data_IF_967855626576
#
_entry.id   IF_967855626576
#
_cell.length_a   1.000
_cell.length_b   1.000
_cell.length_c   1.000
_cell.angle_alpha   90.00
_cell.angle_beta   90.00
_cell.angle_gamma   90.00
#
_symmetry.space_group_name_H-M   'P 1'
#
loop_
_entity.id
_entity.type
_entity.pdbx_description
1 polymer ?
#
# COMPACT_ATOMS: atom_id res chain seq x y z
N UNK A 1 -13.90 24.44 19.52
CA UNK A 1 -14.07 23.59 18.88
C UNK A 1 -12.42 23.62 18.00
N UNK A 2 -11.40 23.11 18.14
CA UNK A 2 -10.16 23.57 17.41
C UNK A 2 -10.29 22.55 15.88
N UNK A 3 -10.33 23.69 14.58
CA UNK A 3 -10.64 23.46 13.28
C UNK A 3 -9.81 22.70 13.07
N UNK A 4 -10.04 20.97 12.29
CA UNK A 4 -9.47 19.89 12.08
C UNK A 4 -8.75 20.17 10.79
N UNK A 5 -7.37 19.96 10.83
CA UNK A 5 -6.32 21.04 9.57
C UNK A 5 -6.31 19.46 8.70
N UNK A 6 -7.38 19.67 7.99
CA UNK A 6 -6.78 18.09 6.83
C UNK A 6 -6.33 18.16 6.26
N UNK A 7 -5.45 19.19 5.55
CA UNK A 7 -3.66 18.92 5.54
C UNK A 7 -2.69 18.96 6.08
N UNK A 8 -2.32 18.80 7.14
CA UNK A 8 -1.40 18.65 8.09
C UNK A 8 -1.90 16.86 8.29
N UNK A 9 -3.10 16.59 8.58
CA UNK A 9 -3.80 15.68 8.59
C UNK A 9 -3.13 14.30 7.55
N UNK A 10 -3.82 14.51 6.65
CA UNK A 10 -3.07 14.32 5.05
C UNK A 10 -1.83 13.97 5.07
N UNK A 11 -0.87 15.05 5.36
CA UNK A 11 0.78 15.00 5.07
C UNK A 11 1.03 14.09 6.19
N UNK A 12 0.44 14.02 7.03
CA UNK A 12 1.27 13.30 8.55
C UNK A 12 0.95 11.32 7.91
N UNK A 13 -0.01 11.41 7.36
CA UNK A 13 -1.07 9.72 6.55
C UNK A 13 -0.13 9.59 5.43
N UNK A 14 0.47 10.66 4.59
CA UNK A 14 1.01 9.87 3.59
C UNK A 14 2.50 10.18 3.57
N UNK A 15 3.14 10.80 4.75
CA UNK A 15 4.58 10.63 5.35
C UNK A 15 4.69 9.47 5.87
N UNK A 16 3.95 8.52 6.61
CA UNK A 16 3.82 7.20 7.33
C UNK A 16 3.81 6.47 5.91
N UNK A 17 2.64 6.60 5.06
CA UNK A 17 2.63 5.50 3.72
C UNK A 17 3.92 5.59 2.94
N UNK A 18 4.71 6.83 3.29
CA UNK A 18 5.59 7.19 1.94
C UNK A 18 6.74 6.25 2.73
N UNK A 19 6.84 5.86 4.24
CA UNK A 19 8.32 5.50 5.01
C UNK A 19 7.81 3.43 4.46
N UNK A 20 6.39 3.38 5.15
CA UNK A 20 6.07 1.91 4.72
C UNK A 20 6.04 1.57 3.65
N UNK A 21 5.67 2.13 2.19
CA UNK A 21 5.99 1.99 0.98
C UNK A 21 7.72 1.32 0.70
N UNK A 22 8.29 3.04 0.97
CA UNK A 22 9.50 2.82 0.53
C UNK A 22 10.33 1.40 1.55
N UNK A 23 9.69 1.16 2.79
CA UNK A 23 10.94 -0.07 3.48
C UNK A 23 10.20 -1.38 2.60
N UNK A 24 8.64 -1.41 2.32
CA UNK A 24 8.50 -2.71 1.42
C UNK A 24 9.49 -2.43 0.31
N UNK A 25 9.47 -1.88 -0.53
CA UNK A 25 10.30 -2.01 -1.80
C UNK A 25 11.55 -1.92 -1.18
N UNK A 26 12.38 -1.62 -0.13
CA UNK A 26 13.13 -2.41 -0.19
C UNK A 26 13.65 -3.85 0.38
N UNK A 27 12.64 -4.31 0.77
CA UNK A 27 12.26 -5.56 1.61
C UNK A 27 12.08 -6.71 0.12
N UNK A 28 11.67 -6.20 -0.14
CA UNK A 28 11.39 -7.02 -1.91
C UNK A 28 12.42 -7.17 -2.29
N UNK A 29 13.33 -6.66 -2.69
CA UNK A 29 14.28 -6.41 -3.32
C UNK A 29 15.43 -7.19 -3.00
N UNK A 30 16.30 -6.77 -1.69
CA UNK A 30 17.22 -6.87 -1.09
C UNK A 30 17.11 -8.02 -0.07
N UNK A 31 15.79 -8.21 0.65
CA UNK A 31 15.92 -8.85 1.81
C UNK A 31 14.03 -9.98 1.87
N UNK A 32 14.16 -10.70 0.33
CA UNK A 32 12.83 -11.39 0.25
C UNK A 32 12.32 -12.23 1.06
N UNK A 33 13.76 -13.07 1.85
CA UNK A 33 13.55 -14.00 2.79
C UNK A 33 14.16 -13.55 4.03
N UNK A 34 14.08 -12.12 4.21
CA UNK A 34 14.57 -12.08 5.98
C UNK A 34 13.23 -11.88 6.35
N UNK A 35 13.51 -12.97 7.90
CA UNK A 35 11.90 -11.98 8.61
C UNK A 35 12.12 -10.87 8.81
N UNK A 36 11.12 -10.11 9.21
CA UNK A 36 10.96 -8.89 9.97
C UNK A 36 11.23 -8.82 11.18
N UNK A 37 11.44 -7.61 11.77
CA UNK A 37 12.05 -7.29 12.78
C UNK A 37 10.75 -7.90 14.06
N UNK A 38 9.57 -7.60 13.67
CA UNK A 38 8.75 -8.02 14.75
C UNK A 38 7.69 -9.18 14.17
N UNK A 39 7.86 -10.01 13.14
CA UNK A 39 6.98 -10.87 12.83
C UNK A 39 8.28 -12.05 12.57
N UNK A 40 7.94 -13.22 13.24
CA UNK A 40 8.81 -14.24 12.88
C UNK A 40 8.67 -15.37 11.52
N UNK A 41 8.10 -14.46 10.59
CA UNK A 41 8.50 -14.39 9.08
C UNK A 41 8.65 -13.43 8.29
N UNK A 42 8.92 -13.69 7.02
CA UNK A 42 9.30 -13.77 5.81
C UNK A 42 8.45 -12.40 5.35
N UNK A 43 8.80 -11.56 4.35
CA UNK A 43 8.15 -10.81 3.30
C UNK A 43 7.26 -11.79 2.38
N UNK A 44 7.81 -12.76 1.92
CA UNK A 44 7.16 -13.75 0.91
C UNK A 44 6.20 -14.52 1.69
N UNK A 45 6.28 -14.97 3.41
CA UNK A 45 5.72 -15.68 4.01
C UNK A 45 4.44 -14.89 4.41
N UNK A 46 4.59 -13.72 4.33
CA UNK A 46 3.50 -12.88 5.06
C UNK A 46 2.60 -12.26 3.48
N UNK A 47 3.29 -12.22 2.61
CA UNK A 47 2.29 -12.50 0.88
C UNK A 47 1.87 -13.67 0.96
N UNK A 48 1.76 -14.38 1.31
CA UNK A 48 1.56 -15.67 0.85
C UNK A 48 2.20 -16.36 -0.43
N UNK A 49 3.22 -15.95 -0.58
CA UNK A 49 4.53 -16.33 -1.93
C UNK A 49 5.26 -17.59 -1.88
N UNK A 50 5.05 -18.09 -2.52
CA UNK A 50 6.61 -18.68 -2.83
C UNK A 50 7.68 -18.58 -3.67
N UNK A 51 8.74 -18.59 -4.16
CA UNK A 51 9.81 -18.76 -4.65
C UNK A 51 10.02 -19.98 -5.32
N UNK A 52 9.50 -19.93 -6.97
CA UNK A 52 9.78 -20.59 -7.63
C UNK A 52 11.12 -21.16 -8.45
N UNK A 53 11.95 -19.95 -8.66
CA UNK A 53 13.16 -19.40 -9.23
C UNK A 53 13.08 -19.13 -10.87
N UNK A 54 13.96 -18.73 -10.87
CA UNK A 54 14.30 -18.28 -12.36
C UNK A 54 13.71 -17.07 -12.59
N UNK A 55 12.19 -17.39 -13.41
CA UNK A 55 11.41 -15.80 -14.22
C UNK A 55 10.35 -16.04 -13.20
N UNK A 56 10.21 -16.72 -12.65
CA UNK A 56 8.88 -16.68 -11.40
C UNK A 56 9.56 -16.13 -10.06
N UNK A 57 10.47 -16.32 -10.12
CA UNK A 57 11.44 -14.78 -9.09
C UNK A 57 11.37 -13.43 -9.47
N UNK A 58 11.77 -13.22 -10.77
CA UNK A 58 11.65 -12.18 -11.43
C UNK A 58 10.27 -11.44 -11.27
N UNK A 59 9.30 -12.57 -11.24
CA UNK A 59 7.92 -11.92 -11.23
C UNK A 59 7.74 -11.43 -9.78
N UNK A 60 7.97 -12.36 -9.13
CA UNK A 60 7.39 -11.97 -7.40
C UNK A 60 8.14 -10.77 -7.02
N UNK A 61 9.17 -10.83 -7.79
CA UNK A 61 9.81 -9.05 -7.04
C UNK A 61 8.84 -7.82 -7.74
N UNK A 62 8.83 -8.21 -9.27
CA UNK A 62 8.67 -7.42 -10.19
C UNK A 62 7.49 -6.38 -9.17
N UNK A 63 6.18 -7.15 -9.41
CA UNK A 63 4.80 -6.88 -9.34
C UNK A 63 4.54 -6.07 -7.58
N UNK A 64 5.02 -6.38 -6.89
CA UNK A 64 4.90 -5.93 -5.73
C UNK A 64 5.74 -4.88 -5.59
N UNK A 65 7.29 -4.65 -5.88
CA UNK A 65 8.31 -3.35 -6.38
C UNK A 65 7.52 -2.04 -7.19
N UNK A 66 6.91 -2.60 -8.01
CA UNK A 66 6.13 -1.37 -8.96
C UNK A 66 5.18 -0.33 -8.24
N UNK A 67 4.05 -1.28 -7.31
CA UNK A 67 3.62 -1.29 -6.50
C UNK A 67 4.00 -0.13 -5.29
N UNK A 68 4.97 -0.89 -4.88
CA UNK A 68 5.52 0.76 -3.45
C UNK A 68 6.12 1.33 -4.36
N UNK A 69 7.00 1.17 -5.46
CA UNK A 69 7.59 2.08 -6.30
C UNK A 69 6.40 3.47 -6.69
N UNK A 70 5.39 3.24 -6.91
CA UNK A 70 4.51 3.68 -7.68
C UNK A 70 3.85 4.75 -6.54
N UNK A 71 3.55 3.97 -5.14
CA UNK A 71 3.11 4.56 -4.13
C UNK A 71 3.87 5.73 -3.51
N UNK A 72 5.36 4.91 -3.07
CA UNK A 72 6.16 5.89 -3.18
C UNK A 72 6.27 7.04 -4.55
N UNK A 73 6.54 6.83 -5.19
CA UNK A 73 6.60 8.16 -6.11
C UNK A 73 5.62 9.19 -5.40
N UNK A 74 4.13 8.47 -5.56
CA UNK A 74 2.63 9.51 -5.64
C UNK A 74 2.87 10.23 -4.05
N UNK A 75 3.53 9.41 -3.28
CA UNK A 75 3.29 10.18 -1.58
C UNK A 75 4.53 11.08 -2.03
N UNK A 76 5.36 11.30 -2.39
CA UNK A 76 6.68 12.38 -2.29
C UNK A 76 6.16 13.48 -3.43
N UNK A 77 5.66 13.25 -4.88
CA UNK A 77 5.29 13.87 -5.53
C UNK A 77 3.73 14.89 -4.93
N UNK A 78 3.07 14.59 -4.25
CA UNK A 78 2.00 14.86 -3.07
C UNK A 78 2.88 15.90 -2.54
N UNK A 79 3.83 15.53 -0.93
CA UNK A 79 4.44 16.04 -0.04
C UNK A 79 5.03 17.33 -0.68
N UNK A 80 5.57 17.05 -1.72
CA UNK A 80 6.29 18.14 -2.63
C UNK A 80 5.09 19.58 -2.56
N UNK A 81 4.48 19.17 -3.44
CA UNK A 81 3.91 20.19 -4.52
C UNK A 81 2.78 20.54 -4.06
N UNK A 82 2.05 19.37 -2.83
CA UNK A 82 0.64 19.55 -2.86
C UNK A 82 -0.79 19.73 -3.88
N UNK A 83 -0.29 19.57 -4.85
CA UNK A 83 -1.23 19.20 -6.32
C UNK A 83 -2.12 18.15 -5.90
N UNK A 84 -3.16 18.69 -6.06
CA UNK A 84 -4.58 17.28 -5.95
C UNK A 84 -4.54 16.03 -7.24
N UNK A 85 -3.46 16.04 -8.11
CA UNK A 85 -3.45 15.15 -9.09
C UNK A 85 -2.66 14.12 -8.54
N UNK A 86 -1.64 14.44 -7.86
CA UNK A 86 -0.91 13.24 -7.17
C UNK A 86 -1.75 12.45 -6.51
N UNK A 87 -2.53 13.51 -5.44
CA UNK A 87 -3.84 12.64 -4.49
C UNK A 87 -4.49 12.16 -5.51
N UNK A 88 -5.18 11.99 -6.61
CA UNK A 88 -6.11 11.14 -7.08
C UNK A 88 -5.35 10.70 -8.18
N UNK A 89 -3.90 10.29 -8.29
CA UNK A 89 -3.30 9.26 -8.86
C UNK A 89 -3.62 7.81 -7.48
N UNK A 90 -2.85 8.59 -6.19
CA UNK A 90 -2.74 7.28 -4.96
C UNK A 90 -4.27 6.83 -4.29
N UNK A 91 -5.02 7.93 -4.79
CA UNK A 91 -6.82 6.82 -4.76
C UNK A 91 -6.97 6.46 -6.23
N UNK A 92 -6.57 6.45 -7.28
CA UNK A 92 -6.88 5.52 -8.05
C UNK A 92 -6.48 4.39 -7.72
N UNK A 93 -4.78 4.34 -7.64
CA UNK A 93 -3.94 3.37 -7.11
C UNK A 93 -4.29 2.37 -6.03
N UNK A 94 -4.98 2.69 -4.79
CA UNK A 94 -5.47 2.12 -4.14
C UNK A 94 -6.89 1.70 -4.06
N UNK A 95 -7.52 2.37 -5.04
CA UNK A 95 -8.61 1.77 -5.39
C UNK A 95 -8.71 0.23 -6.55
N UNK A 96 -7.81 0.35 -7.03
CA UNK A 96 -7.56 -0.69 -8.04
C UNK A 96 -7.02 -1.49 -6.94
N UNK A 97 -5.91 -1.89 -6.29
CA UNK A 97 -5.69 -2.68 -5.34
C UNK A 97 -6.86 -3.23 -4.41
N UNK A 98 -7.73 -2.34 -3.70
CA UNK A 98 -8.96 -2.64 -3.04
C UNK A 98 -10.18 -3.48 -4.18
N UNK A 99 -10.17 -3.24 -5.37
CA UNK A 99 -10.66 -3.51 -6.12
C UNK A 99 -10.75 -5.25 -6.41
N UNK A 100 -9.01 -5.17 -6.57
CA UNK A 100 -8.34 -6.68 -7.15
C UNK A 100 -8.45 -8.06 -5.95
N UNK A 101 -8.44 -6.87 -5.03
CA UNK A 101 -8.46 -8.09 -3.81
C UNK A 101 -9.51 -8.34 -3.49
N UNK A 102 -11.00 -7.43 -3.49
CA UNK A 102 -12.49 -8.14 -3.87
C UNK A 102 -12.65 -9.37 -4.42
N UNK A 103 -12.13 -9.22 -6.11
CA UNK A 103 -12.30 -9.92 -7.00
C UNK A 103 -11.40 -11.10 -6.57
N UNK A 104 -10.31 -10.97 -5.95
CA UNK A 104 -9.49 -12.09 -5.80
C UNK A 104 -10.14 -13.06 -4.55
N UNK A 105 -10.65 -12.38 -3.79
CA UNK A 105 -11.48 -13.20 -2.62
C UNK A 105 -12.82 -13.85 -2.91
N UNK A 106 -13.86 -13.29 -4.05
CA UNK A 106 -14.82 -13.95 -4.62
C UNK A 106 -14.27 -14.90 -5.21
N UNK A 107 -13.41 -14.80 -6.25
CA UNK A 107 -12.86 -16.03 -7.33
C UNK A 107 -12.26 -17.09 -6.78
N UNK A 108 -11.31 -17.11 -5.51
CA UNK A 108 -10.76 -18.25 -4.90
C UNK A 108 -11.26 -18.86 -3.56
N UNK A 109 -12.17 -18.27 -2.83
CA UNK A 109 -13.16 -18.84 -1.99
C UNK A 109 -12.27 -19.42 -0.87
N UNK A 110 -11.36 -20.17 -1.04
CA UNK A 110 -10.44 -20.97 0.12
C UNK A 110 -9.15 -19.91 0.38
N UNK A 111 -9.73 -19.23 1.69
CA UNK A 111 -8.89 -17.76 2.38
C UNK A 111 -8.34 -18.52 3.64
N UNK A 112 -7.25 -18.92 3.68
CA UNK A 112 -6.38 -19.41 4.92
C UNK A 112 -6.47 -18.16 5.64
N UNK A 113 -7.21 -17.45 7.00
CA UNK A 113 -7.09 -16.91 7.39
C UNK A 113 -6.28 -16.39 8.80
N UNK A 114 -4.73 -16.48 8.68
CA UNK A 114 -3.84 -15.75 9.43
C UNK A 114 -3.64 -14.89 10.03
N UNK A 115 -3.44 -14.29 10.82
CA UNK A 115 -3.48 -12.86 11.35
C UNK A 115 -2.63 -12.17 10.25
N UNK A 116 -1.22 -12.39 9.76
CA UNK A 116 -0.98 -11.51 8.36
C UNK A 116 -1.67 -11.02 7.46
N UNK A 117 -2.62 -12.01 7.11
CA UNK A 117 -3.47 -11.89 5.75
C UNK A 117 -4.37 -11.03 6.34
N UNK A 118 -4.82 -11.23 7.26
CA UNK A 118 -6.06 -10.51 8.17
C UNK A 118 -5.02 -8.59 8.32
N UNK A 119 -3.72 -8.77 8.59
CA UNK A 119 -3.71 -7.63 8.56
C UNK A 119 -3.39 -7.02 6.89
N UNK A 120 -2.52 -7.25 6.17
CA UNK A 120 -2.55 -7.28 4.81
C UNK A 120 -4.10 -6.60 3.99
N UNK A 121 -4.95 -7.00 4.58
CA UNK A 121 -6.27 -7.11 3.94
C UNK A 121 -6.97 -6.23 5.19
N UNK A 122 -7.00 -5.73 5.66
CA UNK A 122 -7.06 -4.53 6.74
C UNK A 122 -6.53 -3.18 6.51
N UNK A 123 -5.10 -3.39 5.88
CA UNK A 123 -4.79 -2.21 5.70
C UNK A 123 -5.24 -1.76 4.24
N UNK A 124 -5.14 -2.72 3.02
CA UNK A 124 -5.90 -2.47 2.10
C UNK A 124 -7.11 -1.67 1.91
N UNK A 125 -8.15 -2.56 2.54
CA UNK A 125 -9.39 -2.32 3.15
C UNK A 125 -9.66 -0.22 3.33
N UNK A 126 -8.46 -0.21 4.34
CA UNK A 126 -8.63 1.24 5.09
C UNK A 126 -7.74 2.37 4.20
N UNK A 127 -6.70 2.08 3.54
CA UNK A 127 -6.02 3.15 2.43
C UNK A 127 -6.75 3.99 1.42
N UNK A 128 -7.66 3.06 0.88
CA UNK A 128 -8.58 2.94 -0.10
C UNK A 128 -9.56 4.63 0.43
N UNK A 129 -10.63 3.74 1.25
CA UNK A 129 -11.45 4.66 1.91
C UNK A 129 -10.67 5.79 2.60
N UNK A 130 -9.81 6.28 2.75
CA UNK A 130 -8.61 7.39 3.59
C UNK A 130 -8.55 8.06 2.51
N UNK A 131 -7.80 7.47 1.59
CA UNK A 131 -7.54 8.91 0.28
C UNK A 131 -9.26 9.34 -0.32
N UNK A 132 -10.17 8.35 -0.53
CA UNK A 132 -11.45 8.90 -1.02
C UNK A 132 -11.41 10.03 0.18
N UNK A 133 -11.46 9.97 1.18
CA UNK A 133 -12.03 10.99 1.76
C UNK A 133 -11.71 12.19 1.61
N UNK A 134 -10.35 12.21 1.94
CA UNK A 134 -9.58 13.00 2.28
C UNK A 134 -9.08 14.12 0.60
N UNK A 135 -9.26 13.13 -0.31
CA UNK A 135 -9.88 13.82 -1.98
C UNK A 135 -10.68 14.73 -1.98
N UNK A 136 -11.91 13.93 -0.99
CA UNK A 136 -13.16 14.74 -1.27
C UNK A 136 -13.59 15.89 -0.23
N UNK A 137 -12.36 15.85 0.73
CA UNK A 137 -12.58 16.99 1.68
C UNK A 137 -12.07 18.29 0.85
N UNK A 138 -10.85 17.59 0.20
CA UNK A 138 -10.08 19.06 -0.09
C UNK A 138 -9.86 19.84 -1.68
N UNK A 139 -10.95 19.03 -2.14
CA UNK A 139 -11.37 19.32 -3.68
C UNK A 139 -12.78 20.39 -3.21
N UNK A 140 -13.38 19.95 -2.19
CA UNK A 140 -14.45 21.34 -1.52
C UNK A 140 -14.10 22.75 -0.70
N UNK A 141 -12.29 22.50 -0.74
CA UNK A 141 -12.10 23.33 -0.50
C UNK A 141 -10.88 24.49 -1.21
N UNK A 142 -11.08 23.68 -2.10
CA UNK A 142 -10.40 24.57 -3.66
C UNK A 142 -11.39 25.23 -4.20
#
# INVERSE_FOLDING_TARGET
MKKINYFKLLNIFLTFLLINSSMLAIYSVFFPNATFLFFQQSYLEVLAMSDTGGNGHLNLITYPLSLYLMCTFGCIQYLRTQQIFYLNFLTILWTVVLVSRIISLLVKGDVTTDLYFFFGITTEFLIAPIHIYFRNKLTKLS
#
